data_IF_545345973079
#
_entry.id   IF_545345973079
#
_cell.length_a   1.000
_cell.length_b   1.000
_cell.length_c   1.000
_cell.angle_alpha   90.00
_cell.angle_beta   90.00
_cell.angle_gamma   90.00
#
_symmetry.space_group_name_H-M   'P 1'
#
loop_
_entity.id
_entity.type
_entity.pdbx_description
1 polymer ?
#
# COMPACT_ATOMS: atom_id res chain seq x y z
N UNK A 1 3.22 41.60 10.09
CA UNK A 1 2.34 40.10 10.34
C UNK A 1 2.80 39.17 9.12
N UNK A 2 3.79 38.49 9.07
CA UNK A 2 3.91 37.77 8.01
C UNK A 2 3.18 36.93 7.81
N UNK A 3 2.58 36.26 7.10
CA UNK A 3 1.34 35.24 6.91
C UNK A 3 2.23 34.15 6.78
N UNK A 4 2.23 33.03 7.95
CA UNK A 4 2.76 31.60 7.90
C UNK A 4 1.94 30.90 7.05
N UNK A 5 1.93 30.86 5.38
CA UNK A 5 1.57 30.23 4.69
C UNK A 5 1.95 28.72 4.57
N UNK A 6 1.46 27.77 4.64
CA UNK A 6 2.31 26.36 4.24
C UNK A 6 2.46 26.38 3.35
N UNK A 7 4.13 25.81 3.16
CA UNK A 7 4.33 25.21 1.61
C UNK A 7 3.80 24.43 0.82
N UNK A 8 3.05 24.70 -0.08
CA UNK A 8 2.15 24.36 -1.45
C UNK A 8 3.16 22.49 -0.96
N UNK A 9 1.92 21.55 -0.80
CA UNK A 9 2.26 19.98 -0.93
C UNK A 9 2.73 20.04 -2.73
N UNK A 10 3.97 18.88 -2.66
CA UNK A 10 4.71 18.55 -3.97
C UNK A 10 3.55 18.04 -4.95
N UNK A 11 3.95 18.21 -6.34
CA UNK A 11 2.76 18.07 -7.06
C UNK A 11 2.70 16.36 -7.85
N UNK A 12 3.55 15.64 -6.51
CA UNK A 12 3.54 14.28 -6.37
C UNK A 12 4.03 13.59 -5.39
N UNK A 13 3.61 12.36 -5.38
CA UNK A 13 4.41 11.59 -4.33
C UNK A 13 4.70 10.17 -4.82
N UNK A 14 5.68 9.51 -3.89
CA UNK A 14 6.10 7.89 -4.42
C UNK A 14 5.48 6.99 -3.26
N UNK A 15 5.66 5.80 -3.84
CA UNK A 15 5.42 4.61 -2.85
C UNK A 15 5.97 3.28 -3.38
N UNK A 16 6.49 2.51 -2.39
CA UNK A 16 6.52 1.10 -2.78
C UNK A 16 6.91 0.28 -1.97
N UNK A 17 6.68 -0.93 -2.48
CA UNK A 17 7.28 -2.16 -1.56
C UNK A 17 7.99 -2.39 -0.64
N UNK A 18 8.73 -2.96 0.31
CA UNK A 18 9.78 -2.93 1.52
C UNK A 18 10.62 -3.57 0.63
N UNK A 19 10.97 -4.10 -0.47
CA UNK A 19 12.35 -4.27 -1.22
C UNK A 19 12.42 -3.95 -2.53
N UNK A 20 11.61 -2.23 -2.74
CA UNK A 20 11.31 -1.38 -3.37
C UNK A 20 11.50 -2.00 -4.72
N UNK A 21 11.32 -2.68 -4.88
CA UNK A 21 10.74 -3.67 -6.49
C UNK A 21 9.60 -3.25 -7.18
N UNK A 22 8.74 -3.27 -6.38
CA UNK A 22 7.39 -2.43 -6.81
C UNK A 22 7.13 -1.45 -6.40
N UNK A 23 6.68 -0.50 -7.64
CA UNK A 23 7.05 1.36 -7.15
C UNK A 23 5.40 1.94 -7.11
N UNK A 24 5.28 2.54 -7.18
CA UNK A 24 4.51 3.61 -7.63
C UNK A 24 4.53 5.22 -7.14
N UNK A 25 3.69 6.08 -8.18
CA UNK A 25 3.84 7.65 -7.99
C UNK A 25 2.41 8.05 -8.18
N UNK A 26 1.75 9.03 -7.09
CA UNK A 26 0.46 9.49 -6.94
C UNK A 26 0.45 10.96 -7.04
N UNK A 27 -0.12 11.64 -8.23
CA UNK A 27 -0.25 12.70 -8.50
C UNK A 27 -1.54 13.26 -7.54
N UNK A 28 -0.85 14.87 -7.43
CA UNK A 28 -1.44 15.85 -5.67
C UNK A 28 -1.76 16.59 -6.19
N UNK A 29 -1.66 17.11 -7.37
CA UNK A 29 -2.62 18.52 -8.29
C UNK A 29 -3.11 18.54 -7.66
N UNK A 30 -3.84 17.35 -8.20
CA UNK A 30 -6.06 17.52 -7.53
C UNK A 30 -6.09 16.78 -6.82
N UNK A 31 -5.70 16.63 -5.33
CA UNK A 31 -5.74 15.91 -4.25
C UNK A 31 -7.29 15.88 -3.69
N UNK A 32 -7.57 17.08 -3.83
CA UNK A 32 -9.33 17.19 -2.95
C UNK A 32 -10.25 16.20 -4.25
N UNK A 33 -10.02 16.50 -5.41
CA UNK A 33 -10.95 15.53 -6.21
C UNK A 33 -10.26 14.09 -6.53
N UNK A 34 -9.13 13.63 -6.28
CA UNK A 34 -8.34 12.15 -6.61
C UNK A 34 -8.44 11.74 -5.50
N UNK A 35 -7.82 11.99 -4.30
CA UNK A 35 -8.46 11.56 -3.11
C UNK A 35 -10.24 11.05 -2.65
N UNK A 36 -10.05 9.77 -3.39
CA UNK A 36 -11.63 9.22 -2.44
C UNK A 36 -12.03 9.19 -1.76
N UNK A 37 -10.54 8.93 -0.52
CA UNK A 37 -11.44 8.21 0.76
C UNK A 37 -10.48 8.44 1.23
N UNK A 38 -10.17 8.62 2.53
CA UNK A 38 -8.77 8.11 3.93
C UNK A 38 -9.63 7.77 5.57
N UNK A 39 -9.34 6.37 5.53
CA UNK A 39 -9.50 5.87 6.71
C UNK A 39 -9.16 4.57 7.39
N UNK A 40 -9.11 4.17 8.39
CA UNK A 40 -8.96 3.42 8.83
C UNK A 40 -9.72 1.94 9.08
N UNK A 41 -9.45 0.86 8.26
CA UNK A 41 -10.54 -0.28 8.04
C UNK A 41 -9.81 -1.47 8.91
N UNK A 42 -11.30 -2.07 9.24
CA UNK A 42 -11.00 -2.71 10.49
C UNK A 42 -11.63 -3.83 9.71
N UNK A 43 -11.63 -4.31 8.65
CA UNK A 43 -11.92 -5.12 8.32
C UNK A 43 -11.63 -6.49 7.91
N UNK A 44 -11.82 -8.44 8.43
CA UNK A 44 -10.84 -8.52 8.64
C UNK A 44 -9.77 -9.15 7.41
N UNK A 45 -10.28 -9.08 6.16
CA UNK A 45 -9.00 -9.37 5.04
C UNK A 45 -8.11 -7.93 5.11
N UNK A 46 -8.64 -7.12 5.70
CA UNK A 46 -7.56 -5.99 6.11
C UNK A 46 -6.36 -6.60 6.39
N UNK A 47 -6.86 -6.82 8.11
CA UNK A 47 -6.47 -6.95 8.99
C UNK A 47 -5.36 -8.76 9.10
N UNK A 48 -5.94 -9.50 8.21
CA UNK A 48 -4.81 -10.61 7.65
C UNK A 48 -4.18 -10.24 6.90
N UNK A 49 -4.43 -9.16 5.75
CA UNK A 49 -3.44 -9.10 4.65
C UNK A 49 -2.34 -7.87 5.18
N UNK A 50 -2.19 -7.31 5.98
CA UNK A 50 -1.32 -6.27 7.14
C UNK A 50 -0.59 -6.92 8.37
N UNK A 51 -1.14 -8.02 9.07
CA UNK A 51 -1.11 -8.66 10.15
C UNK A 51 -1.46 -7.64 11.03
N UNK A 52 -2.00 -6.48 11.05
CA UNK A 52 -2.32 -5.50 11.62
C UNK A 52 -4.02 -5.57 12.00
N UNK A 53 -3.98 -4.67 13.50
CA UNK A 53 -5.22 -4.75 14.37
C UNK A 53 -6.67 -3.64 13.18
N UNK A 54 -6.27 -2.53 12.58
CA UNK A 54 -6.59 -2.02 11.40
C UNK A 54 -5.23 -1.40 10.66
N UNK A 55 -5.53 -0.76 9.36
CA UNK A 55 -4.78 -0.20 8.63
C UNK A 55 -5.68 0.78 8.08
N UNK A 56 -4.58 1.99 8.15
CA UNK A 56 -4.81 3.16 7.07
C UNK A 56 -4.88 2.71 5.70
N UNK A 57 -6.17 3.25 5.08
CA UNK A 57 -6.68 2.84 3.75
C UNK A 57 -6.66 4.54 3.02
N UNK A 58 -6.51 4.30 1.65
CA UNK A 58 -6.52 5.64 1.29
C UNK A 58 -6.86 5.14 -0.25
N UNK A 59 -8.08 5.86 -0.83
CA UNK A 59 -8.96 5.35 -2.59
C UNK A 59 -8.45 6.40 -3.00
N UNK A 60 -7.92 6.63 -4.37
CA UNK A 60 -7.27 7.35 -5.54
C UNK A 60 -8.20 7.04 -7.13
N UNK A 61 -8.76 8.12 -7.45
CA UNK A 61 -9.01 7.73 -8.89
C UNK A 61 -7.76 6.67 -9.48
N UNK A 62 -8.47 6.47 -10.69
CA UNK A 62 -7.52 6.05 -11.77
C UNK A 62 -6.00 6.32 -12.22
N UNK A 63 -6.43 7.56 -12.81
CA UNK A 63 -5.57 8.69 -13.17
C UNK A 63 -4.24 8.69 -12.19
N UNK A 64 -5.15 9.55 -10.92
CA UNK A 64 -4.11 9.67 -10.06
C UNK A 64 -2.97 8.85 -9.47
N UNK A 65 -3.02 7.35 -10.57
CA UNK A 65 -1.88 6.51 -9.84
C UNK A 65 -1.22 5.76 -10.94
N UNK A 66 -0.15 5.74 -10.59
CA UNK A 66 0.75 5.02 -11.96
C UNK A 66 1.72 4.18 -11.17
N UNK A 67 1.79 3.16 -12.29
CA UNK A 67 2.95 2.28 -11.48
C UNK A 67 4.08 2.17 -12.35
N UNK A 68 5.24 1.91 -11.74
CA UNK A 68 6.24 1.76 -13.09
C UNK A 68 6.85 0.65 -13.17
N UNK A 69 6.54 0.46 -14.75
CA UNK A 69 6.87 -0.55 -15.89
C UNK A 69 7.87 -0.93 -15.58
N UNK A 70 9.35 -0.79 -15.03
CA UNK A 70 10.08 -1.49 -14.89
C UNK A 70 10.63 -1.86 -13.38
N UNK A 71 11.18 -3.23 -12.87
CA UNK A 71 11.37 -3.45 -11.54
C UNK A 71 12.99 -2.66 -11.72
N UNK A 72 12.86 -1.28 -11.43
CA UNK A 72 14.11 -0.75 -11.25
C UNK A 72 15.45 -1.71 -10.71
N UNK A 73 16.20 -1.44 -11.21
CA UNK A 73 17.15 -2.72 -11.22
C UNK A 73 17.71 -2.67 -9.37
N UNK A 74 17.06 -3.53 -8.75
CA UNK A 74 17.83 -3.33 -7.25
C UNK A 74 19.24 -2.89 -7.20
N UNK A 75 19.87 -2.10 -6.75
CA UNK A 75 21.33 -1.63 -6.75
C UNK A 75 21.88 -2.45 -5.91
N UNK A 76 22.86 -3.39 -6.30
CA UNK A 76 23.44 -4.50 -5.46
C UNK A 76 23.88 -4.27 -4.60
N UNK A 77 23.64 -3.48 -3.13
CA UNK A 77 24.61 -3.07 -2.29
C UNK A 77 24.28 -4.67 -1.28
N UNK A 78 25.24 -5.52 -1.94
CA UNK A 78 25.94 -6.64 -1.50
C UNK A 78 26.00 -6.52 -0.17
N UNK A 79 24.66 -6.89 0.93
CA UNK A 79 25.42 -6.70 2.38
C UNK A 79 26.30 -7.78 3.12
N UNK A 80 27.65 -7.30 3.34
CA UNK A 80 28.78 -7.86 3.83
C UNK A 80 28.62 -8.99 4.86
N UNK A 81 28.47 -9.83 4.45
CA UNK A 81 28.37 -11.06 5.99
C UNK A 81 27.31 -12.06 5.71
N UNK A 82 26.96 -13.20 5.30
CA UNK A 82 26.58 -14.65 5.63
C UNK A 82 26.90 -15.23 5.15
N UNK A 83 28.05 -16.21 5.63
CA UNK A 83 28.51 -17.66 5.07
C UNK A 83 28.16 -18.26 5.88
N UNK A 84 26.87 -19.05 5.36
CA UNK A 84 26.87 -20.17 5.82
C UNK A 84 26.60 -21.15 4.55
N UNK A 85 27.07 -21.98 4.19
CA UNK A 85 26.78 -23.39 3.33
C UNK A 85 25.11 -23.86 4.11
N UNK A 86 24.26 -23.97 3.43
CA UNK A 86 23.16 -24.85 3.61
C UNK A 86 22.38 -25.60 2.45
N UNK A 87 22.39 -26.66 1.94
CA UNK A 87 22.29 -27.36 0.65
C UNK A 87 20.48 -27.41 0.90
N UNK A 88 19.97 -26.33 0.43
CA UNK A 88 18.25 -26.54 -0.01
C UNK A 88 18.09 -28.12 -0.52
N UNK A 89 17.29 -29.24 -0.25
CA UNK A 89 17.26 -29.95 -1.39
C UNK A 89 15.89 -29.30 -1.93
N UNK A 90 15.56 -29.80 -3.30
CA UNK A 90 15.31 -29.58 -4.17
C UNK A 90 14.04 -30.37 -4.61
N UNK A 91 12.82 -29.90 -4.27
CA UNK A 91 11.54 -29.75 -3.87
C UNK A 91 10.49 -30.37 -5.58
N UNK A 92 11.48 -31.40 -5.89
CA UNK A 92 10.29 -31.54 -7.58
C UNK A 92 8.88 -31.56 -7.28
N UNK A 93 8.30 -30.88 -8.05
CA UNK A 93 6.73 -30.85 -8.11
C UNK A 93 6.22 -32.32 -8.97
N UNK A 94 5.88 -33.28 -8.41
CA UNK A 94 4.83 -34.45 -8.88
C UNK A 94 3.38 -34.02 -9.28
N UNK A 95 3.15 -33.91 -9.96
CA UNK A 95 2.17 -34.09 -10.41
C UNK A 95 1.37 -35.45 -9.60
N UNK A 96 0.09 -35.70 -9.41
CA UNK A 96 -0.86 -37.03 -9.37
C UNK A 96 -1.37 -37.52 -8.04
N UNK A 97 -2.76 -37.18 -8.22
CA UNK A 97 -3.06 -38.53 -6.63
C UNK A 97 -5.01 -37.72 -6.25
N UNK A 98 -5.60 -38.18 -7.41
CA UNK A 98 -6.73 -37.81 -6.91
C UNK A 98 -7.48 -38.97 -6.12
N UNK A 99 -8.31 -39.00 -5.03
CA UNK A 99 -9.11 -40.08 -4.35
C UNK A 99 -10.11 -40.73 -4.86
N UNK A 100 -10.12 -41.75 -5.27
CA UNK A 100 -11.32 -42.27 -6.35
C UNK A 100 -12.02 -42.83 -5.02
N UNK A 101 -13.64 -42.78 -5.22
CA UNK A 101 -15.14 -42.92 -4.92
C UNK A 101 -15.45 -43.20 -5.94
N UNK A 102 -16.52 -44.02 -5.62
CA UNK A 102 -16.98 -45.37 -6.85
C UNK A 102 -17.78 -44.79 -7.39
N UNK A 103 -18.43 -45.58 -8.86
CA UNK A 103 -19.23 -45.00 -9.59
C UNK A 103 -20.29 -45.85 -9.68
N UNK A 104 -21.66 -44.97 -9.54
CA UNK A 104 -22.83 -45.94 -9.92
C UNK A 104 -23.20 -45.04 -11.49
N UNK A 105 -23.74 -46.01 -12.12
CA UNK A 105 -23.70 -45.48 -13.53
C UNK A 105 -25.57 -45.42 -14.09
N UNK A 106 -26.29 -44.20 -14.68
CA UNK A 106 -27.16 -44.68 -15.23
C UNK A 106 -27.22 -43.19 -16.29
N UNK A 107 -27.59 -43.90 -17.92
CA UNK A 107 -27.10 -42.95 -18.75
C UNK A 107 -28.30 -42.47 -19.15
N UNK A 108 -28.28 -40.92 -19.57
CA UNK A 108 -29.13 -40.27 -20.57
C UNK A 108 -28.53 -39.23 -21.40
N UNK A 109 -28.39 -39.56 -22.67
CA UNK A 109 -28.25 -38.74 -23.27
C UNK A 109 -28.83 -37.51 -23.77
N UNK A 110 -28.69 -36.37 -23.84
CA UNK A 110 -28.87 -35.30 -24.83
C UNK A 110 -27.72 -34.25 -24.88
N UNK A 111 -26.95 -34.26 -26.01
CA UNK A 111 -26.29 -33.16 -26.57
C UNK A 111 -26.90 -31.57 -26.98
N UNK A 112 -26.42 -30.96 -26.30
CA UNK A 112 -26.15 -29.51 -27.03
C UNK A 112 -24.51 -28.97 -26.15
N UNK A 113 -24.25 -28.24 -27.43
CA UNK A 113 -23.01 -28.19 -27.66
C UNK A 113 -23.12 -26.48 -27.47
N UNK A 114 -23.31 -26.08 -26.38
CA UNK A 114 -23.85 -24.53 -26.22
C UNK A 114 -21.50 -23.96 -26.11
N UNK A 115 -21.22 -23.65 -27.09
CA UNK A 115 -19.94 -23.13 -26.63
C UNK A 115 -20.05 -21.84 -26.42
N UNK A 116 -20.01 -21.62 -24.77
CA UNK A 116 -19.24 -20.89 -23.74
C UNK A 116 -18.18 -20.58 -23.98
N UNK A 117 -18.02 -19.53 -24.83
CA UNK A 117 -16.73 -18.36 -24.58
C UNK A 117 -16.52 -17.81 -23.49
N UNK A 118 -16.35 -18.13 -22.23
CA UNK A 118 -16.09 -17.69 -21.01
C UNK A 118 -14.51 -17.04 -21.12
N UNK A 119 -15.26 -15.74 -21.71
CA UNK A 119 -14.02 -14.67 -21.69
C UNK A 119 -13.58 -14.31 -20.49
N UNK A 120 -12.55 -14.52 -19.16
CA UNK A 120 -12.47 -13.88 -18.32
C UNK A 120 -12.30 -13.04 -18.87
N UNK A 121 -12.82 -12.07 -17.67
CA UNK A 121 -12.68 -10.34 -17.47
C UNK A 121 -10.89 -10.19 -18.06
N UNK A 122 -10.69 -9.56 -18.70
CA UNK A 122 -9.37 -9.29 -18.76
C UNK A 122 -8.94 -8.46 -18.11
N UNK A 123 -8.17 -8.44 -16.78
CA UNK A 123 -7.55 -6.67 -16.34
C UNK A 123 -6.60 -6.21 -17.56
N UNK A 124 -6.77 -5.53 -17.43
CA UNK A 124 -5.98 -4.10 -18.72
C UNK A 124 -5.03 -4.57 -17.88
N UNK A 125 -3.83 -5.55 -18.75
CA UNK A 125 -2.57 -5.54 -18.54
C UNK A 125 -1.46 -4.70 -18.43
N UNK A 126 -2.22 -3.00 -19.06
CA UNK A 126 -1.71 -1.99 -18.53
C UNK A 126 -1.43 -1.30 -16.85
N UNK A 127 -2.58 -2.36 -16.55
CA UNK A 127 -3.57 -1.51 -15.19
C UNK A 127 -2.11 -2.00 -13.50
N UNK A 128 -0.80 -3.30 -13.84
CA UNK A 128 -0.89 -3.38 -12.65
C UNK A 128 0.39 -3.58 -13.42
N UNK A 129 1.58 -3.02 -11.89
CA UNK A 129 2.91 -3.29 -12.32
C UNK A 129 3.78 -5.12 -12.37
N UNK A 130 4.48 -5.09 -13.50
CA UNK A 130 5.13 -6.66 -13.95
C UNK A 130 5.54 -7.48 -12.74
N UNK A 131 5.85 -6.20 -11.10
CA UNK A 131 6.58 -7.23 -10.32
C UNK A 131 5.44 -7.20 -8.91
N UNK A 132 3.97 -7.31 -9.36
CA UNK A 132 3.02 -7.47 -8.67
C UNK A 132 2.09 -8.28 -8.80
N UNK A 133 1.87 -9.50 -7.70
CA UNK A 133 1.31 -10.40 -7.54
C UNK A 133 -0.06 -10.02 -7.57
N UNK A 134 -1.47 -10.01 -7.97
CA UNK A 134 -2.24 -10.01 -8.24
C UNK A 134 -3.24 -11.29 -7.66
N UNK A 135 -4.50 -11.19 -6.69
CA UNK A 135 -5.21 -11.59 -6.45
C UNK A 135 -6.52 -11.49 -6.54
N UNK A 136 -7.45 -11.93 -7.29
CA UNK A 136 -8.99 -11.70 -7.36
C UNK A 136 -9.96 -11.81 -6.39
N UNK A 137 -10.49 -10.90 -5.30
CA UNK A 137 -11.19 -10.89 -4.14
C UNK A 137 -12.72 -10.68 -4.26
N UNK A 138 -12.39 -10.22 -5.51
CA UNK A 138 -14.18 -10.26 -6.11
C UNK A 138 -14.08 -10.64 -8.12
N UNK A 139 -14.83 -11.67 -7.97
CA UNK A 139 -14.65 -11.72 -9.35
C UNK A 139 -15.08 -10.63 -10.27
N UNK A 140 -14.02 -10.38 -11.24
CA UNK A 140 -14.57 -9.59 -12.32
C UNK A 140 -14.85 -7.95 -11.98
N UNK A 141 -14.32 -7.52 -10.41
CA UNK A 141 -14.76 -6.47 -9.63
C UNK A 141 -13.87 -5.57 -8.96
N UNK A 142 -12.83 -6.87 -8.01
CA UNK A 142 -11.84 -6.42 -6.92
C UNK A 142 -11.19 -7.31 -6.66
N UNK A 143 -9.43 -6.51 -7.00
CA UNK A 143 -8.60 -7.06 -6.43
C UNK A 143 -7.45 -6.81 -5.48
N UNK A 144 -6.88 -7.49 -4.97
CA UNK A 144 -5.69 -7.18 -3.98
C UNK A 144 -4.57 -7.42 -4.50
N UNK A 145 -3.35 -6.50 -4.35
CA UNK A 145 -1.91 -6.14 -4.77
C UNK A 145 -0.86 -6.48 -3.46
N UNK A 146 0.29 -6.94 -3.83
CA UNK A 146 1.11 -7.10 -3.40
C UNK A 146 2.21 -7.36 -4.11
N UNK A 147 3.64 -7.17 -3.43
CA UNK A 147 4.99 -7.50 -4.39
C UNK A 147 5.14 -8.82 -4.75
N UNK A 148 5.37 -9.57 -6.03
CA UNK A 148 5.73 -10.52 -6.10
C UNK A 148 7.16 -11.41 -5.16
N UNK A 149 8.04 -10.36 -4.94
CA UNK A 149 9.00 -10.79 -4.36
C UNK A 149 8.75 -10.68 -3.10
N UNK A 150 8.52 -9.21 -2.45
CA UNK A 150 8.77 -9.31 -0.80
C UNK A 150 7.28 -9.63 -0.05
N UNK A 151 6.54 -9.93 -0.59
CA UNK A 151 4.85 -10.07 -0.47
C UNK A 151 4.18 -8.50 0.34
N UNK A 152 5.19 -7.61 0.58
CA UNK A 152 4.49 -6.56 1.31
C UNK A 152 3.70 -6.08 0.30
N UNK A 153 2.16 -6.14 0.87
CA UNK A 153 0.59 -5.56 0.62
C UNK A 153 0.47 -4.55 0.55
N UNK A 154 0.32 -3.95 -1.20
CA UNK A 154 0.24 -2.69 -1.52
C UNK A 154 -1.02 -1.89 -1.31
N UNK A 155 -1.64 -2.39 -1.99
CA UNK A 155 -3.34 -2.33 -2.03
C UNK A 155 -4.33 -2.89 -2.63
N UNK A 156 -5.60 -2.74 -3.28
CA UNK A 156 -6.49 -3.17 -4.13
C UNK A 156 -7.19 -2.24 -5.44
N UNK A 157 -6.92 -2.96 -6.49
CA UNK A 157 -8.00 -2.25 -7.56
C UNK A 157 -9.30 -3.04 -7.53
N UNK A 158 -10.15 -1.61 -7.65
CA UNK A 158 -11.66 -1.74 -8.02
C UNK A 158 -11.95 -1.35 -9.30
N UNK A 159 -12.69 -2.30 -10.14
CA UNK A 159 -12.42 -1.93 -11.81
C UNK A 159 -13.93 -1.21 -11.99
N UNK A 160 -15.55 -1.82 -11.54
CA UNK A 160 -16.35 -0.79 -10.80
C UNK A 160 -16.25 0.45 -11.10
N UNK A 161 -15.71 1.00 -9.83
CA UNK A 161 -15.34 2.51 -9.55
C UNK A 161 -13.84 2.76 -10.13
N UNK A 162 -13.23 1.88 -10.93
CA UNK A 162 -11.92 2.84 -11.49
C UNK A 162 -11.09 3.16 -10.11
N UNK A 163 -10.67 2.99 -9.44
CA UNK A 163 -10.15 3.18 -7.94
C UNK A 163 -9.10 2.14 -7.76
N UNK A 164 -7.54 2.78 -7.32
CA UNK A 164 -7.36 1.98 -6.21
C UNK A 164 -6.69 2.38 -4.84
N UNK A 165 -6.97 1.44 -4.07
CA UNK A 165 -6.88 1.43 -2.72
C UNK A 165 -5.59 1.12 -2.53
N UNK A 166 -4.60 2.58 -1.60
CA UNK A 166 -3.29 2.23 -1.42
C UNK A 166 -3.22 2.54 0.22
N UNK A 167 -2.48 1.62 0.73
CA UNK A 167 -1.96 2.00 2.30
C UNK A 167 -1.14 2.87 1.89
N UNK A 168 -1.11 3.55 3.36
CA UNK A 168 0.09 4.93 3.42
C UNK A 168 1.25 4.70 3.96
N UNK A 169 1.31 3.39 4.56
CA UNK A 169 2.74 2.59 5.13
C UNK A 169 3.97 2.21 3.80
N UNK A 170 3.39 2.26 2.96
CA UNK A 170 3.89 1.89 1.61
C UNK A 170 4.12 3.71 1.06
N UNK A 171 4.02 4.72 1.14
CA UNK A 171 4.13 5.70 1.10
C UNK A 171 5.84 6.12 1.43
N UNK A 172 6.32 6.56 0.24
CA UNK A 172 7.63 7.40 0.75
C UNK A 172 7.55 8.30 1.97
N UNK A 173 8.72 8.09 2.72
CA UNK A 173 8.83 9.81 3.72
C UNK A 173 10.05 10.64 3.54
N UNK A 174 10.38 10.31 2.73
CA UNK A 174 11.61 11.18 2.00
C UNK A 174 10.95 11.95 1.74
N UNK A 175 10.39 13.59 2.52
CA UNK A 175 10.43 14.33 2.29
C UNK A 175 11.54 15.42 2.13
N UNK A 176 12.52 15.43 1.32
CA UNK A 176 13.36 16.00 0.88
C UNK A 176 13.21 17.85 0.87
N UNK A 177 13.35 18.86 2.14
CA UNK A 177 13.03 19.66 1.74
C UNK A 177 13.68 20.59 0.50
N UNK A 178 13.65 21.50 -0.07
CA UNK A 178 13.86 22.16 -1.25
C UNK A 178 15.32 22.08 -1.37
N UNK A 179 16.68 21.70 -1.87
CA UNK A 179 17.98 22.25 -1.44
C UNK A 179 18.11 23.73 -0.82
N UNK A 180 17.95 24.27 0.26
CA UNK A 180 18.39 25.38 0.55
C UNK A 180 19.68 26.07 -0.08
N UNK A 181 19.34 26.98 -1.07
CA UNK A 181 20.74 27.75 -1.47
C UNK A 181 21.83 28.03 -0.72
N UNK A 182 22.96 26.68 -1.33
CA UNK A 182 24.03 27.02 0.26
C UNK A 182 24.52 28.29 -0.08
N UNK A 183 24.65 29.20 0.83
CA UNK A 183 25.38 30.20 0.83
C UNK A 183 26.82 29.73 0.69
N UNK A 184 27.52 30.33 -0.65
CA UNK A 184 28.99 30.13 -0.89
C UNK A 184 29.92 29.99 0.73
N UNK A 185 31.22 29.33 0.17
CA UNK A 185 32.01 29.11 1.63
C UNK A 185 32.99 30.29 1.34
N UNK A 186 32.87 31.16 2.00
CA UNK A 186 34.11 32.13 2.68
C UNK A 186 34.70 31.33 3.84
N UNK A 187 35.78 31.11 3.67
CA UNK A 187 36.42 30.92 4.57
C UNK A 187 36.88 31.08 5.86
N UNK A 188 36.52 29.79 7.16
CA UNK A 188 37.47 29.35 8.23
C UNK A 188 37.89 30.69 9.24
N UNK A 189 37.77 30.58 10.07
CA UNK A 189 38.69 29.26 10.50
C UNK A 189 37.93 28.99 12.32
N UNK A 190 38.56 28.15 12.74
CA UNK A 190 38.37 27.03 13.78
C UNK A 190 38.67 27.67 14.81
N UNK A 191 37.54 27.09 16.36
CA UNK A 191 37.91 26.71 17.63
C UNK A 191 37.11 25.49 18.35
N UNK A 192 37.49 24.64 19.21
CA UNK A 192 37.19 24.13 19.95
C UNK A 192 35.89 22.65 20.03
N UNK A 193 36.99 22.08 21.04
CA UNK A 193 36.27 20.67 20.89
C UNK A 193 35.47 20.16 22.21
N UNK A 194 34.53 19.40 22.22
CA UNK A 194 34.17 18.69 23.48
C UNK A 194 33.37 17.54 23.16
N UNK A 195 33.46 16.35 23.56
CA UNK A 195 33.02 15.27 23.04
C UNK A 195 31.95 15.19 24.29
N UNK A 196 30.60 14.78 24.27
CA UNK A 196 29.87 13.78 25.11
C UNK A 196 28.97 13.43 24.20
N UNK A 197 28.79 11.67 24.10
CA UNK A 197 28.09 10.24 23.68
C UNK A 197 27.10 10.58 25.06
N UNK A 198 25.84 11.09 24.41
CA UNK A 198 24.86 10.91 24.80
C UNK A 198 23.52 10.34 23.75
N UNK A 199 23.37 9.19 24.11
CA UNK A 199 22.44 8.11 23.31
C UNK A 199 20.71 8.73 23.59
N UNK A 200 20.54 10.03 23.21
CA UNK A 200 19.17 10.58 22.90
C UNK A 200 18.72 9.83 21.72
N UNK A 201 17.27 9.57 21.91
CA UNK A 201 16.76 9.62 20.32
C UNK A 201 16.48 11.46 19.67
N UNK A 202 16.99 11.36 18.69
CA UNK A 202 16.78 13.22 18.14
C UNK A 202 15.25 13.51 18.48
N UNK A 203 15.03 14.61 19.61
CA UNK A 203 14.26 15.23 20.06
C UNK A 203 13.22 15.22 18.49
N UNK A 204 11.95 15.72 19.13
CA UNK A 204 11.59 16.11 17.63
C UNK A 204 11.82 17.54 17.24
N UNK A 205 12.19 17.49 16.05
CA UNK A 205 12.34 19.27 15.73
C UNK A 205 11.28 20.22 15.54
N UNK A 206 11.45 20.57 16.75
CA UNK A 206 10.44 21.95 17.08
C UNK A 206 10.60 22.62 15.70
N UNK A 207 9.58 23.26 15.30
CA UNK A 207 9.18 24.18 14.16
C UNK A 207 9.18 24.22 12.69
N UNK A 208 8.11 22.96 12.59
CA UNK A 208 7.56 22.34 11.33
C UNK A 208 5.88 22.80 10.75
N UNK A 209 5.91 24.14 10.56
CA UNK A 209 4.73 23.97 9.12
C UNK A 209 4.82 23.62 7.95
N UNK A 210 4.50 22.48 8.09
CA UNK A 210 4.49 21.94 7.20
C UNK A 210 3.24 20.99 7.06
N UNK A 211 2.46 20.56 6.49
CA UNK A 211 1.39 19.55 6.32
C UNK A 211 2.27 18.23 5.50
N UNK A 212 2.68 17.50 6.13
CA UNK A 212 3.36 16.16 5.31
C UNK A 212 2.26 15.42 4.36
N UNK A 213 2.80 15.04 3.11
CA UNK A 213 1.70 14.28 2.55
C UNK A 213 0.80 13.24 3.41
N UNK A 214 1.37 12.79 4.31
CA UNK A 214 0.49 12.02 5.11
C UNK A 214 -0.57 12.94 6.29
N UNK A 215 0.14 14.45 6.52
CA UNK A 215 -1.12 14.68 7.21
C UNK A 215 -1.91 14.76 6.42
N UNK A 216 -2.07 15.49 5.17
CA UNK A 216 -3.04 15.92 3.73
C UNK A 216 -3.49 14.54 3.69
N UNK A 217 -3.22 13.72 3.97
CA UNK A 217 -4.00 11.97 3.21
C UNK A 217 -4.73 11.48 4.71
N UNK A 218 -4.23 12.39 6.18
CA UNK A 218 -4.90 11.13 7.40
C UNK A 218 -5.84 11.14 7.28
N UNK A 219 -6.13 9.71 7.99
CA UNK A 219 -7.40 9.08 8.41
C UNK A 219 -8.43 10.10 8.94
N UNK A 220 -9.32 10.13 8.29
CA UNK A 220 -11.11 11.03 9.04
C UNK A 220 -11.92 10.32 9.81
N UNK A 221 -11.96 8.58 9.53
CA UNK A 221 -12.86 7.86 10.32
C UNK A 221 -12.49 6.71 9.97
N UNK A 222 -12.86 5.38 11.22
CA UNK A 222 -12.54 4.40 11.00
C UNK A 222 -13.89 3.89 10.38
N UNK A 223 -13.49 2.54 10.02
CA UNK A 223 -14.83 2.15 8.61
C UNK A 223 -14.88 0.19 8.93
N UNK A 224 -15.48 0.03 8.83
CA UNK A 224 -15.66 -1.63 9.42
C UNK A 224 -16.02 -2.06 11.06
N UNK A 225 -15.56 -0.74 11.67
CA UNK A 225 -15.62 -0.65 12.87
C UNK A 225 -16.97 -1.48 13.77
N UNK A 226 -16.98 -2.64 13.64
CA UNK A 226 -18.25 -3.14 14.30
C UNK A 226 -17.11 -4.49 14.82
N UNK A 227 -18.32 -6.04 14.68
CA UNK A 227 -17.77 -6.89 15.37
C UNK A 227 -16.16 -7.43 14.73
N UNK A 228 -15.68 -6.62 13.34
CA UNK A 228 -14.31 -7.06 13.15
C UNK A 228 -13.41 -6.16 13.78
N UNK A 229 -13.75 -5.49 14.83
CA UNK A 229 -12.71 -4.45 15.95
C UNK A 229 -12.04 -5.34 16.77
N UNK A 230 -10.21 -5.42 16.59
CA UNK A 230 -9.72 -6.33 17.45
C UNK A 230 -9.87 -5.25 18.94
N UNK A 231 -9.36 -3.92 18.76
CA UNK A 231 -9.36 -3.15 19.77
C UNK A 231 -9.69 -2.12 19.86
N UNK A 232 -10.06 -1.29 20.76
CA UNK A 232 -11.01 0.23 20.71
C UNK A 232 -10.20 1.05 20.52
N UNK A 233 -9.96 2.12 19.88
CA UNK A 233 -9.06 3.28 19.39
C UNK A 233 -9.65 4.32 20.15
N UNK A 234 -9.20 5.21 20.86
CA UNK A 234 -9.84 6.52 21.49
C UNK A 234 -9.30 7.94 20.70
N UNK A 235 -9.27 7.34 19.62
CA UNK A 235 -8.58 8.78 18.71
C UNK A 235 -9.83 9.96 18.16
N UNK A 236 -11.26 9.42 19.01
CA UNK A 236 -12.03 10.54 18.42
C UNK A 236 -12.56 10.84 16.94
N UNK A 237 -12.09 10.14 16.46
CA UNK A 237 -12.53 9.94 15.03
C UNK A 237 -13.88 8.95 14.41
N UNK A 238 -14.61 9.59 14.07
CA UNK A 238 -16.03 8.55 13.87
C UNK A 238 -16.02 7.27 13.49
N UNK A 239 -16.57 6.62 14.36
CA UNK A 239 -16.26 5.06 13.96
C UNK A 239 -17.81 4.61 13.18
N UNK A 240 -17.71 3.57 12.29
CA UNK A 240 -18.72 3.14 11.13
C UNK A 240 -18.65 1.78 11.11
N UNK A 241 -20.28 1.20 11.29
CA UNK A 241 -19.97 -0.37 10.60
C UNK A 241 -19.59 -0.76 9.60
N UNK A 242 -19.53 -0.12 8.32
CA UNK A 242 -19.20 0.24 7.19
C UNK A 242 -18.69 1.30 6.80
N UNK A 243 -18.84 1.77 5.79
CA UNK A 243 -18.72 3.05 4.90
C UNK A 243 -19.00 4.24 5.38
N UNK A 244 -18.86 5.16 5.49
CA UNK A 244 -19.18 6.59 6.02
C UNK A 244 -19.90 7.32 5.61
N UNK A 245 -21.16 7.33 5.92
CA UNK A 245 -22.43 8.46 5.83
C UNK A 245 -23.35 7.17 4.56
N UNK A 246 -22.82 5.77 4.72
CA UNK A 246 -23.26 4.88 4.11
C UNK A 246 -24.01 3.75 4.86
N UNK A 247 -23.53 3.72 5.90
CA UNK A 247 -23.47 2.72 7.26
C UNK A 247 -23.84 3.32 8.56
N UNK A 248 -24.54 2.69 9.66
CA UNK A 248 -24.72 3.35 11.05
C UNK A 248 -23.53 3.66 11.46
N UNK A 249 -23.17 4.73 12.05
CA UNK A 249 -22.39 5.27 13.52
C UNK A 249 -21.97 4.89 14.60
N UNK A 250 -21.25 3.83 14.54
CA UNK A 250 -21.06 3.19 16.06
C UNK A 250 -20.90 3.79 17.05
N UNK A 251 -21.75 4.32 18.07
CA UNK A 251 -21.07 4.98 19.25
C UNK A 251 -20.06 4.37 20.45
N UNK A 252 -19.46 4.87 21.02
CA UNK A 252 -18.00 4.42 21.50
C UNK A 252 -18.35 3.72 23.02
#
# INVERSE_FOLDING_TARGET
MSSNALPPLPEYTTGHCACKRTQYRVQLTNLQEDLRLTAYCHCTSCQRLNGAPFVWTTHWAEEAVQWSSAALDGGSEKMPGSSSSSTAPTLTRTKGGARLIPTVSSSSSTSASTSSSSSAPMLPEATFAPTMAVYETLPGRKWKQRCDYCGTPLGSWNQAKRQWSLWPSTFSRDYLPPPTPTPNPTSTPSTGSSSSSSTTSPPPKEGLPHPTIQQAIRPLHHQFYGWWRTMDIPDKLPKWEGYAGASERVEE
#
